data_IF_048696194715
#
_entry.id   IF_048696194715
#
_cell.length_a   1.000
_cell.length_b   1.000
_cell.length_c   1.000
_cell.angle_alpha   90.00
_cell.angle_beta   90.00
_cell.angle_gamma   90.00
#
_symmetry.space_group_name_H-M   'P 1'
#
loop_
_entity.id
_entity.type
_entity.pdbx_description
1 polymer ?
#
# COMPACT_ATOMS: atom_id res chain seq x y z
N UNK A 1 -3.51 29.58 -8.24
CA UNK A 1 -2.78 28.27 -7.53
C UNK A 1 -3.65 27.14 -7.50
N UNK A 2 -3.40 25.84 -8.40
CA UNK A 2 -4.40 24.70 -8.82
C UNK A 2 -4.12 24.09 -7.56
N UNK A 3 -4.75 23.93 -6.88
CA UNK A 3 -5.33 22.58 -6.02
C UNK A 3 -5.63 21.05 -6.40
N UNK A 4 -4.82 20.99 -7.73
CA UNK A 4 -5.17 19.38 -7.89
C UNK A 4 -4.15 18.51 -7.60
N UNK A 5 -4.59 17.29 -6.57
CA UNK A 5 -3.42 16.60 -6.44
C UNK A 5 -3.40 15.71 -7.11
N UNK A 6 -1.73 15.91 -8.24
CA UNK A 6 -1.66 15.21 -9.68
C UNK A 6 -1.64 13.60 -9.10
N UNK A 7 -1.85 12.38 -9.64
CA UNK A 7 -1.53 11.63 -9.85
C UNK A 7 0.10 11.38 -10.55
N UNK A 8 1.33 11.79 -9.75
CA UNK A 8 2.63 11.50 -10.33
C UNK A 8 2.46 11.54 -12.17
N UNK A 9 2.49 12.60 -12.51
CA UNK A 9 2.08 13.11 -13.72
C UNK A 9 3.32 14.12 -14.25
N UNK A 10 4.66 14.05 -13.70
CA UNK A 10 5.01 14.70 -14.33
C UNK A 10 6.22 14.66 -15.73
N UNK A 11 5.57 15.64 -16.79
CA UNK A 11 6.35 15.41 -17.69
C UNK A 11 7.91 16.37 -18.09
N UNK A 12 8.37 15.58 -19.30
CA UNK A 12 9.77 15.73 -19.08
C UNK A 12 10.02 17.16 -19.45
N UNK A 13 8.69 18.17 -20.02
CA UNK A 13 8.87 19.84 -20.17
C UNK A 13 9.05 20.31 -18.99
N UNK A 14 7.72 19.73 -17.87
CA UNK A 14 7.75 20.55 -16.13
C UNK A 14 9.04 20.44 -16.00
N UNK A 15 9.88 19.29 -15.95
CA UNK A 15 10.97 19.02 -15.32
C UNK A 15 12.06 19.90 -15.68
N UNK A 16 12.48 20.00 -16.87
CA UNK A 16 13.28 21.18 -17.53
C UNK A 16 12.95 22.40 -17.50
N UNK A 17 11.88 22.82 -17.13
CA UNK A 17 11.80 24.00 -16.50
C UNK A 17 11.65 24.47 -15.32
N UNK A 18 11.55 23.28 -14.06
CA UNK A 18 11.82 22.95 -13.25
C UNK A 18 12.91 23.83 -12.31
N UNK A 19 12.87 24.95 -11.58
CA UNK A 19 14.33 24.78 -10.62
C UNK A 19 14.34 23.82 -9.79
N UNK A 20 16.06 24.14 -9.19
CA UNK A 20 16.43 22.96 -8.64
C UNK A 20 15.48 23.01 -7.42
N UNK A 21 14.96 23.18 -6.63
CA UNK A 21 14.19 23.32 -5.66
C UNK A 21 12.97 22.78 -5.62
N UNK A 22 11.94 23.00 -6.73
CA UNK A 22 11.14 22.38 -7.42
C UNK A 22 11.51 20.79 -7.49
N UNK A 23 12.42 20.83 -8.63
CA UNK A 23 13.43 19.25 -8.77
C UNK A 23 12.89 18.59 -7.69
N UNK A 24 14.03 19.06 -6.59
CA UNK A 24 13.98 18.42 -5.13
C UNK A 24 13.03 17.75 -4.15
N UNK A 25 11.81 19.27 -4.39
CA UNK A 25 10.16 18.81 -4.09
C UNK A 25 9.38 17.60 -4.87
N UNK A 26 9.75 17.69 -6.18
CA UNK A 26 9.31 16.39 -6.96
C UNK A 26 9.58 15.26 -6.53
N UNK A 27 10.99 15.18 -6.43
CA UNK A 27 11.32 14.20 -6.21
C UNK A 27 11.02 13.38 -4.32
N UNK A 28 11.01 14.28 -3.67
CA UNK A 28 10.38 14.32 -2.56
C UNK A 28 9.24 13.37 -2.44
N UNK A 29 8.24 14.75 -3.50
CA UNK A 29 6.90 14.44 -3.27
C UNK A 29 6.61 12.48 -3.85
N UNK A 30 7.53 12.32 -4.93
CA UNK A 30 7.55 10.78 -5.52
C UNK A 30 8.09 9.80 -4.26
N UNK A 31 8.74 10.18 -3.22
CA UNK A 31 9.11 9.50 -2.68
C UNK A 31 8.49 8.52 -1.45
N UNK A 32 7.66 10.00 -0.83
CA UNK A 32 6.73 9.93 -0.02
C UNK A 32 5.34 9.45 -0.92
N UNK A 33 5.32 9.09 -1.99
CA UNK A 33 3.81 8.75 -2.50
C UNK A 33 4.38 7.44 -2.57
N UNK A 34 5.29 6.86 -3.15
CA UNK A 34 5.91 5.45 -3.15
C UNK A 34 5.84 4.82 -1.39
N UNK A 35 5.90 5.24 -0.71
CA UNK A 35 6.10 4.93 0.48
C UNK A 35 4.80 4.80 1.20
N UNK A 36 3.74 5.40 0.84
CA UNK A 36 2.53 5.28 1.55
C UNK A 36 1.51 4.65 0.49
N UNK A 37 2.22 4.21 -0.60
CA UNK A 37 1.55 3.01 -1.67
C UNK A 37 2.14 1.76 -0.97
N UNK A 38 3.40 1.81 -0.66
CA UNK A 38 4.26 0.09 0.19
C UNK A 38 3.31 0.12 1.64
N UNK A 39 3.19 1.16 1.91
CA UNK A 39 2.67 1.10 3.48
C UNK A 39 1.01 0.49 3.29
N UNK A 40 0.22 0.56 2.19
CA UNK A 40 -1.28 -0.12 2.22
C UNK A 40 -1.08 -1.17 1.44
N UNK A 41 0.01 -1.34 0.86
CA UNK A 41 0.20 -2.82 0.08
C UNK A 41 0.33 -3.42 1.47
N UNK A 42 1.60 -3.35 2.46
CA UNK A 42 2.12 -4.24 2.96
C UNK A 42 1.01 -4.70 4.49
N UNK A 43 0.17 -3.65 4.73
CA UNK A 43 -1.20 -3.62 5.69
C UNK A 43 -2.07 -4.35 5.25
N UNK A 44 -2.37 -3.89 3.65
CA UNK A 44 -3.49 -5.67 3.30
C UNK A 44 -2.88 -6.60 3.32
N UNK A 45 -1.66 -7.09 2.62
CA UNK A 45 -0.68 -8.35 2.78
C UNK A 45 -0.86 -8.60 4.02
N UNK A 46 -0.59 -8.53 4.93
CA UNK A 46 -0.45 -8.52 6.18
C UNK A 46 -1.86 -9.40 7.40
N UNK A 47 -2.88 -8.02 7.37
CA UNK A 47 -4.25 -8.28 7.68
C UNK A 47 -4.94 -9.90 6.71
N UNK A 48 -4.60 -10.14 5.21
CA UNK A 48 -5.07 -11.26 5.25
C UNK A 48 -4.11 -12.55 4.82
N UNK A 49 -3.10 -12.51 5.10
CA UNK A 49 -2.15 -13.45 5.98
C UNK A 49 -2.73 -13.96 7.02
N UNK A 50 -2.95 -13.02 8.28
CA UNK A 50 -3.30 -13.06 9.75
C UNK A 50 -4.79 -13.67 9.61
N UNK A 51 -5.59 -12.96 9.03
CA UNK A 51 -6.94 -13.50 8.82
C UNK A 51 -6.92 -14.64 8.25
N UNK A 52 -6.09 -15.40 7.54
CA UNK A 52 -6.14 -16.67 6.90
C UNK A 52 -5.38 -17.89 7.47
N UNK A 53 -4.30 -17.59 8.58
CA UNK A 53 -4.15 -18.39 9.60
C UNK A 53 -4.96 -18.14 10.60
N UNK A 54 -5.51 -17.21 11.04
CA UNK A 54 -6.85 -17.61 12.07
C UNK A 54 -7.61 -18.26 11.60
N UNK A 55 -8.53 -18.21 10.65
CA UNK A 55 -9.70 -18.48 9.92
C UNK A 55 -9.17 -20.48 10.04
N UNK A 56 -8.06 -20.73 9.43
CA UNK A 56 -7.63 -22.12 9.78
C UNK A 56 -7.45 -22.70 10.42
N UNK A 57 -6.90 -22.17 12.12
CA UNK A 57 -6.99 -22.78 12.99
C UNK A 57 -8.12 -22.72 13.94
N UNK A 58 -9.42 -21.84 13.64
CA UNK A 58 -10.45 -21.82 13.84
C UNK A 58 -11.39 -23.07 12.89
N UNK A 59 -11.04 -22.70 11.65
CA UNK A 59 -12.07 -23.84 10.84
C UNK A 59 -11.29 -25.38 11.21
N UNK A 60 -9.94 -25.43 11.45
CA UNK A 60 -9.44 -26.70 11.85
C UNK A 60 -9.74 -27.23 12.89
N UNK A 61 -9.64 -26.55 13.82
CA UNK A 61 -10.30 -26.70 15.34
C UNK A 61 -11.79 -27.15 15.19
N UNK A 62 -12.68 -26.62 14.93
CA UNK A 62 -13.97 -26.78 14.47
C UNK A 62 -14.32 -28.13 13.78
N UNK A 63 -13.35 -28.07 12.76
CA UNK A 63 -13.38 -29.34 12.08
C UNK A 63 -12.95 -30.65 12.65
N UNK A 64 -12.26 -30.38 13.61
CA UNK A 64 -11.72 -31.63 14.11
C UNK A 64 -12.29 -32.16 15.57
N UNK A 65 -13.08 -31.16 16.50
CA UNK A 65 -14.05 -31.23 17.10
C UNK A 65 -15.34 -31.94 16.65
N UNK A 66 -15.51 -31.67 15.39
CA UNK A 66 -17.31 -31.91 14.74
C UNK A 66 -16.86 -33.46 14.27
N UNK A 67 -15.24 -33.99 13.82
CA UNK A 67 -15.32 -35.64 13.18
C UNK A 67 -15.25 -35.60 14.70
N UNK A 68 -15.20 -35.49 15.97
CA UNK A 68 -15.08 -36.32 17.41
C UNK A 68 -16.15 -36.70 18.11
N UNK A 69 -17.32 -35.55 17.58
CA UNK A 69 -18.66 -35.74 18.14
C UNK A 69 -19.19 -36.30 17.67
N UNK A 70 -19.15 -36.30 15.66
CA UNK A 70 -20.02 -37.69 15.23
C UNK A 70 -19.47 -38.69 15.06
#
# INVERSE_FOLDING_TARGET
MNNNPQPFGLTEKDWEKASPEQRDWYIYNAILSMNARLTVLERKGWLHRGCAFVGGIIGGGLAAFGIKMS
#
